data_IF_704407200465
#
_entry.id   IF_704407200465
#
_cell.length_a   1.000
_cell.length_b   1.000
_cell.length_c   1.000
_cell.angle_alpha   90.00
_cell.angle_beta   90.00
_cell.angle_gamma   90.00
#
_symmetry.space_group_name_H-M   'P 1'
#
loop_
_entity.id
_entity.type
_entity.pdbx_description
1 polymer ?
#
# COMPACT_ATOMS: atom_id res chain seq x y z
N UNK A 1 -2.49 -16.64 -8.32
CA UNK A 1 -0.75 -16.09 -7.87
C UNK A 1 -1.20 -14.83 -8.23
N UNK A 2 -1.21 -14.20 -9.51
CA UNK A 2 -1.07 -12.94 -10.52
C UNK A 2 -1.54 -11.95 -9.70
N UNK A 3 -2.96 -12.21 -8.99
CA UNK A 3 -3.65 -10.70 -8.25
C UNK A 3 -2.91 -10.82 -6.95
N UNK A 4 -2.52 -11.18 -6.75
CA UNK A 4 -1.55 -11.12 -5.29
C UNK A 4 -0.51 -10.79 -4.96
N UNK A 5 0.60 -11.07 -6.10
CA UNK A 5 1.59 -10.41 -6.82
C UNK A 5 1.55 -9.15 -7.31
N UNK A 6 0.55 -8.62 -8.05
CA UNK A 6 0.18 -7.53 -8.10
C UNK A 6 -0.14 -6.72 -7.41
N UNK A 7 -1.25 -6.91 -6.75
CA UNK A 7 -1.41 -6.69 -4.96
C UNK A 7 -0.14 -5.59 -4.41
N UNK A 8 0.66 -6.97 -4.02
CA UNK A 8 1.72 -6.42 -3.33
C UNK A 8 2.97 -5.28 -4.45
N UNK A 9 3.56 -5.42 -5.45
CA UNK A 9 4.06 -4.72 -6.61
C UNK A 9 3.33 -3.35 -6.37
N UNK A 10 1.74 -3.35 -6.77
CA UNK A 10 1.41 -1.95 -6.78
C UNK A 10 1.59 -1.30 -5.38
N UNK A 11 0.96 -1.62 -4.15
CA UNK A 11 1.58 -0.84 -3.00
C UNK A 11 3.24 -1.03 -2.88
N UNK A 12 3.47 -1.95 -3.16
CA UNK A 12 5.27 -1.34 -3.17
C UNK A 12 5.77 -0.12 -3.79
N UNK A 13 5.41 0.14 -5.18
CA UNK A 13 5.10 1.17 -5.90
C UNK A 13 4.82 2.42 -5.27
N UNK A 14 3.81 2.03 -5.34
CA UNK A 14 2.81 3.46 -4.56
C UNK A 14 3.68 3.78 -3.26
N UNK A 15 4.04 2.90 -2.53
CA UNK A 15 5.07 3.13 -1.12
C UNK A 15 5.93 4.37 -1.56
N UNK A 16 7.10 3.62 -2.54
CA UNK A 16 8.17 3.91 -2.92
C UNK A 16 7.87 5.32 -3.07
N UNK A 17 7.15 5.74 -4.08
CA UNK A 17 6.83 7.24 -4.69
C UNK A 17 6.31 7.91 -3.28
N UNK A 18 5.42 7.70 -2.59
CA UNK A 18 5.39 8.63 -1.55
C UNK A 18 6.62 8.72 -0.59
N UNK A 19 7.39 7.63 -0.37
CA UNK A 19 8.37 8.20 0.57
C UNK A 19 9.25 9.35 0.11
N UNK A 20 9.62 8.42 -1.26
CA UNK A 20 10.29 9.79 -1.98
C UNK A 20 10.05 11.64 -2.15
N UNK A 21 8.08 11.18 -2.26
CA UNK A 21 7.29 12.30 -2.47
C UNK A 21 7.94 12.97 -0.92
N UNK A 22 7.86 12.54 0.45
CA UNK A 22 7.80 13.12 1.36
C UNK A 22 9.38 13.39 2.11
N UNK A 23 10.61 13.22 1.19
CA UNK A 23 12.15 13.17 1.34
C UNK A 23 11.97 14.61 0.26
N UNK A 24 11.81 14.63 -0.82
CA UNK A 24 11.55 15.41 -1.78
C UNK A 24 11.47 16.77 -1.30
N UNK A 25 10.31 16.83 -0.46
CA UNK A 25 8.85 17.84 -0.12
C UNK A 25 9.18 17.50 1.39
N UNK A 26 9.68 17.99 2.65
CA UNK A 26 9.63 16.99 3.97
C UNK A 26 8.93 18.21 4.54
N UNK A 27 7.11 18.16 4.07
CA UNK A 27 6.32 18.84 5.09
C UNK A 27 5.56 18.02 6.17
N UNK A 28 4.98 18.60 7.60
CA UNK A 28 4.96 17.81 8.50
C UNK A 28 3.55 17.28 8.28
N UNK A 29 2.26 18.25 7.88
CA UNK A 29 0.98 18.09 7.04
C UNK A 29 0.87 16.73 6.16
N UNK A 30 1.85 16.94 5.40
CA UNK A 30 2.33 16.10 3.46
C UNK A 30 2.20 14.46 4.67
N UNK A 31 3.20 14.51 5.84
CA UNK A 31 3.72 13.50 6.45
C UNK A 31 2.60 12.42 7.23
N UNK A 32 1.52 13.25 7.70
CA UNK A 32 0.58 12.91 8.29
C UNK A 32 -0.23 12.72 7.34
N UNK A 33 -0.68 12.83 6.22
CA UNK A 33 -1.76 12.55 5.24
C UNK A 33 -1.36 11.15 4.31
N UNK A 34 -0.09 10.99 4.18
CA UNK A 34 0.89 9.73 3.64
C UNK A 34 1.18 9.17 4.57
N UNK A 35 0.91 9.25 5.82
CA UNK A 35 0.69 7.94 6.87
C UNK A 35 -0.35 7.11 6.89
N UNK A 36 -1.54 7.53 6.88
CA UNK A 36 -3.05 7.59 7.17
C UNK A 36 -3.42 7.00 5.74
N UNK A 37 -2.59 7.82 4.50
CA UNK A 37 -2.94 6.99 3.12
C UNK A 37 -2.10 5.10 3.18
N UNK A 38 -0.88 5.35 3.76
CA UNK A 38 -0.03 4.08 3.59
C UNK A 38 -0.89 2.78 4.78
N UNK A 39 -1.56 3.74 5.85
CA UNK A 39 -1.89 2.39 6.73
C UNK A 39 -3.22 2.15 6.26
N UNK A 40 -4.50 2.76 5.55
CA UNK A 40 -5.53 2.46 4.58
C UNK A 40 -4.96 1.49 3.32
N UNK A 41 -4.33 1.59 2.34
CA UNK A 41 -4.08 0.95 1.49
C UNK A 41 -2.89 -0.34 1.81
N UNK A 42 -2.41 -0.19 3.17
CA UNK A 42 -1.59 -1.67 3.79
C UNK A 42 -2.99 -2.41 4.10
N UNK A 43 -3.50 -2.13 4.83
CA UNK A 43 -5.31 -2.62 5.43
C UNK A 43 -5.70 -3.39 4.07
N UNK A 44 -6.25 -2.96 3.07
CA UNK A 44 -6.29 -2.82 1.95
C UNK A 44 -5.78 -4.18 1.12
N UNK A 45 -4.82 -3.87 1.19
CA UNK A 45 -3.75 -4.93 0.06
C UNK A 45 -3.45 -5.94 1.22
N UNK A 46 -3.77 -6.34 2.70
CA UNK A 46 -3.95 -7.00 3.52
C UNK A 46 -5.20 -7.87 3.56
N UNK A 47 -5.85 -7.32 2.92
CA UNK A 47 -7.26 -7.89 2.89
C UNK A 47 -7.89 -8.55 1.60
N UNK A 48 -6.70 -7.92 0.69
CA UNK A 48 -7.19 -8.93 -1.10
C UNK A 48 -6.62 -9.82 -0.65
N UNK A 49 -4.67 -9.75 0.08
CA UNK A 49 -4.16 -10.90 0.64
C UNK A 49 -4.47 -12.17 1.28
N UNK A 50 -5.65 -11.90 2.15
CA UNK A 50 -6.44 -12.86 2.83
C UNK A 50 -7.26 -13.66 2.23
N UNK A 51 -8.17 -12.91 1.31
CA UNK A 51 -9.64 -13.13 0.75
C UNK A 51 -9.39 -14.20 -0.34
N UNK A 52 -8.13 -14.69 -0.31
CA UNK A 52 -7.75 -15.61 -1.78
C UNK A 52 -7.21 -16.95 -1.32
N UNK A 53 -7.78 -17.24 0.05
CA UNK A 53 -7.50 -18.32 0.90
C UNK A 53 -8.62 -19.40 1.16
N UNK A 54 -9.93 -18.68 0.16
CA UNK A 54 -11.36 -19.51 0.91
C UNK A 54 -11.46 -20.19 -0.23
N UNK A 55 -10.76 -20.04 -1.40
CA UNK A 55 -11.05 -20.59 -2.76
C UNK A 55 -10.54 -21.64 -2.93
N UNK A 56 -10.44 -22.92 -2.17
CA UNK A 56 -10.39 -24.27 -2.61
C UNK A 56 -11.78 -25.05 -2.64
N UNK A 57 -12.59 -25.00 -3.13
CA UNK A 57 -13.93 -25.59 -3.03
C UNK A 57 -14.71 -25.65 -4.39
#
# INVERSE_FOLDING_TARGET
MSEKLMAVLAFAIFTGFLVILVWYVPRWDLGGVVAATLALAGIDTMLILRRHGGTDK
#
